data_IF_635469917246
#
_entry.id   IF_635469917246
#
_cell.length_a   1.000
_cell.length_b   1.000
_cell.length_c   1.000
_cell.angle_alpha   90.00
_cell.angle_beta   90.00
_cell.angle_gamma   90.00
#
_symmetry.space_group_name_H-M   'P 1'
#
loop_
_entity.id
_entity.type
_entity.pdbx_description
1 polymer ?
#
# COMPACT_ATOMS: atom_id res chain seq x y z
N UNK A 1 -10.41 2.82 22.67
CA UNK A 1 -12.00 2.55 22.35
C UNK A 1 -12.20 2.78 20.64
N UNK A 2 -11.90 1.56 20.18
CA UNK A 2 -11.66 0.73 19.12
C UNK A 2 -12.62 1.82 18.34
N UNK A 3 -12.36 1.53 16.73
CA UNK A 3 -13.64 2.26 15.77
C UNK A 3 -14.78 1.39 15.77
N UNK A 4 -15.70 1.95 16.07
CA UNK A 4 -17.03 1.49 15.29
C UNK A 4 -17.14 1.49 13.90
N UNK A 5 -16.85 0.33 13.12
CA UNK A 5 -16.83 0.49 11.74
C UNK A 5 -18.24 0.92 11.46
N UNK A 6 -19.55 0.09 11.65
CA UNK A 6 -20.73 0.71 11.77
C UNK A 6 -21.12 2.60 11.67
N UNK A 7 -20.72 2.72 12.62
CA UNK A 7 -20.46 4.00 12.44
C UNK A 7 -19.96 4.96 11.74
N UNK A 8 -18.69 4.33 11.68
CA UNK A 8 -17.79 5.42 10.73
C UNK A 8 -18.75 5.20 9.00
N UNK A 9 -19.31 3.86 8.46
CA UNK A 9 -19.84 3.96 7.27
C UNK A 9 -20.71 4.75 6.79
N UNK A 10 -21.73 5.22 8.51
CA UNK A 10 -22.97 5.76 7.82
C UNK A 10 -22.11 7.17 7.86
N UNK A 11 -21.14 7.59 8.61
CA UNK A 11 -20.30 8.85 8.66
C UNK A 11 -19.58 8.78 6.84
N UNK A 12 -18.74 8.43 6.43
CA UNK A 12 -18.77 7.98 4.99
C UNK A 12 -19.67 8.32 4.27
N UNK A 13 -21.15 7.48 4.33
CA UNK A 13 -22.15 7.41 3.32
C UNK A 13 -22.78 9.10 2.95
N UNK A 14 -22.62 9.58 4.17
CA UNK A 14 -23.01 11.19 4.62
C UNK A 14 -22.01 12.08 3.17
N UNK A 15 -20.87 11.89 3.70
CA UNK A 15 -19.93 12.47 3.51
C UNK A 15 -19.40 12.57 2.15
N UNK A 16 -19.24 11.41 1.36
CA UNK A 16 -18.54 10.64 0.21
C UNK A 16 -19.98 9.98 -0.74
N UNK A 17 -20.08 10.58 -1.95
CA UNK A 17 -20.67 9.77 -3.12
C UNK A 17 -20.12 9.25 -4.17
N UNK A 18 -19.31 9.92 -4.38
CA UNK A 18 -18.56 9.46 -5.69
C UNK A 18 -16.97 9.20 -5.41
N UNK A 19 -16.68 8.85 -4.48
CA UNK A 19 -15.17 8.23 -4.72
C UNK A 19 -15.27 5.97 -4.44
N UNK A 20 -16.58 6.25 -3.33
CA UNK A 20 -16.45 5.16 -2.99
C UNK A 20 -17.43 4.13 -3.46
N UNK A 21 -17.62 3.44 -4.32
CA UNK A 21 -19.06 2.68 -5.07
C UNK A 21 -19.34 1.55 -3.58
N UNK A 22 -18.77 0.62 -2.85
CA UNK A 22 -19.31 0.23 -1.67
C UNK A 22 -18.41 0.15 -0.56
N UNK A 23 -18.66 0.04 0.81
CA UNK A 23 -17.46 -0.09 1.77
C UNK A 23 -18.15 -1.58 2.36
N UNK A 24 -17.49 -2.33 2.66
CA UNK A 24 -17.79 -3.71 3.49
C UNK A 24 -16.80 -3.85 4.29
N UNK A 25 -17.46 -4.14 5.67
CA UNK A 25 -16.93 -4.10 6.83
C UNK A 25 -16.42 -6.38 6.57
N UNK A 26 -14.76 -6.54 6.80
CA UNK A 26 -14.89 -7.92 7.19
C UNK A 26 -14.58 -8.32 8.75
N UNK A 27 -15.04 -9.50 8.62
CA UNK A 27 -15.49 -9.84 10.14
C UNK A 27 -13.45 -10.11 10.86
N UNK A 28 -12.70 -11.07 9.96
CA UNK A 28 -11.77 -11.32 10.38
C UNK A 28 -10.54 -10.55 10.11
N UNK A 29 -9.48 -10.23 11.14
CA UNK A 29 -8.56 -9.83 10.69
C UNK A 29 -7.21 -10.73 10.87
N UNK A 30 -6.37 -11.49 9.68
CA UNK A 30 -5.56 -11.81 10.21
C UNK A 30 -4.53 -10.95 10.00
N UNK A 31 -3.82 -11.32 11.17
CA UNK A 31 -2.74 -10.27 12.18
C UNK A 31 -1.55 -10.59 10.95
N UNK A 32 -1.00 -11.60 10.61
CA UNK A 32 0.38 -11.75 10.15
C UNK A 32 -0.01 -11.45 8.82
N UNK A 33 -1.04 -10.79 7.60
CA UNK A 33 -1.30 -10.27 6.25
C UNK A 33 -1.19 -8.63 6.75
N UNK A 34 -1.99 -8.45 7.23
CA UNK A 34 -2.78 -7.01 8.14
C UNK A 34 -2.08 -6.37 9.35
N UNK A 35 -0.64 -6.17 9.27
CA UNK A 35 -0.07 -6.15 10.50
C UNK A 35 -0.35 -4.41 11.11
N UNK A 36 -0.46 -4.90 12.40
CA UNK A 36 -0.78 -3.55 13.22
C UNK A 36 -2.49 -2.69 13.10
N UNK A 37 -3.35 -3.66 12.54
CA UNK A 37 -4.82 -3.93 12.04
C UNK A 37 -5.54 -4.21 12.72
N UNK A 38 -6.43 -3.37 13.30
CA UNK A 38 -7.37 -3.78 14.57
C UNK A 38 -9.20 -4.45 13.38
N UNK A 39 -8.99 -3.71 12.36
CA UNK A 39 -10.37 -3.73 12.16
C UNK A 39 -10.07 -3.70 10.17
N UNK A 40 -10.68 -4.28 9.36
CA UNK A 40 -10.48 -4.46 8.38
C UNK A 40 -11.74 -3.62 7.21
N UNK A 41 -11.71 -3.34 6.24
CA UNK A 41 -12.93 -3.16 5.61
C UNK A 41 -12.45 -4.04 3.47
N UNK A 42 -13.19 -3.93 2.90
CA UNK A 42 -12.93 -3.52 1.14
C UNK A 42 -13.98 -2.41 0.69
N UNK A 43 -13.00 -2.17 0.20
CA UNK A 43 -13.58 -0.33 -0.91
C UNK A 43 -13.73 -0.95 -2.08
N UNK A 44 -14.88 -0.68 -2.86
CA UNK A 44 -14.56 -0.39 -4.21
C UNK A 44 -14.78 0.67 -4.79
N UNK A 45 -13.79 1.16 -5.56
CA UNK A 45 -13.21 2.02 -6.35
C UNK A 45 -13.21 2.14 -7.49
N UNK A 46 -13.43 3.23 -8.50
CA UNK A 46 -12.80 3.08 -9.41
C UNK A 46 -11.64 3.41 -10.24
N UNK A 47 -10.53 2.81 -10.74
CA UNK A 47 -9.34 2.87 -11.17
C UNK A 47 -8.94 2.59 -13.08
N UNK A 48 -8.24 4.03 -13.24
CA UNK A 48 -8.29 3.40 -14.71
C UNK A 48 -10.05 3.50 -15.48
N UNK A 49 -10.85 3.55 -15.03
CA UNK A 49 -11.92 3.70 -15.39
C UNK A 49 -12.75 2.39 -15.16
N UNK A 50 -12.27 1.92 -14.34
CA UNK A 50 -12.37 0.41 -14.05
C UNK A 50 -12.86 0.03 -12.41
N UNK A 51 -14.14 -0.59 -12.54
CA UNK A 51 -14.25 -1.04 -10.15
C UNK A 51 -12.86 -1.93 -10.49
N UNK A 52 -12.52 -1.62 -8.78
CA UNK A 52 -11.65 -2.23 -8.26
C UNK A 52 -11.41 -2.33 -6.72
N UNK A 53 -11.26 -3.47 -6.07
CA UNK A 53 -11.49 -3.71 -4.34
C UNK A 53 -9.87 -3.26 -4.07
N UNK A 54 -9.73 -2.48 -3.02
CA UNK A 54 -8.81 -2.37 -2.12
C UNK A 54 -8.94 -2.63 -0.71
N UNK A 55 -8.47 -3.56 -0.34
CA UNK A 55 -8.26 -3.73 1.22
C UNK A 55 -7.90 -2.46 2.25
N UNK A 56 -8.82 -1.80 3.21
CA UNK A 56 -8.03 -0.91 3.73
C UNK A 56 -8.57 -1.70 5.57
N UNK A 57 -7.70 -1.24 5.82
CA UNK A 57 -6.75 -1.77 7.48
C UNK A 57 -6.53 -0.79 8.87
N UNK A 58 -7.38 -0.80 9.34
CA UNK A 58 -7.48 0.38 10.54
C UNK A 58 -6.67 -0.16 11.62
N UNK A 59 -5.85 0.90 11.79
CA UNK A 59 -5.02 0.41 12.87
C UNK A 59 -5.32 0.76 14.24
N UNK A 60 -5.35 0.97 15.47
CA UNK A 60 -5.90 0.46 16.84
C UNK A 60 -6.11 2.03 16.95
N UNK A 61 -5.10 2.90 17.01
CA UNK A 61 -4.96 3.97 17.10
C UNK A 61 -5.74 5.26 16.00
N UNK A 62 -6.24 4.35 14.89
CA UNK A 62 -7.23 5.57 14.17
C UNK A 62 -7.93 6.35 14.98
N UNK A 63 -8.08 7.18 14.73
CA UNK A 63 -7.61 8.35 13.86
C UNK A 63 -6.44 8.93 13.75
N UNK A 64 -6.10 8.77 14.72
CA UNK A 64 -4.44 9.70 15.52
C UNK A 64 -3.34 8.59 14.80
N UNK A 65 -3.78 7.67 13.97
CA UNK A 65 -2.42 6.66 12.99
C UNK A 65 -3.51 6.16 11.95
N UNK A 66 -3.15 6.69 10.60
CA UNK A 66 -3.49 6.73 9.31
C UNK A 66 -3.85 4.97 8.83
N UNK A 67 -5.01 5.43 8.56
CA UNK A 67 -5.55 3.92 7.49
C UNK A 67 -4.14 3.43 6.28
N UNK A 68 -4.34 1.85 6.47
CA UNK A 68 -3.21 1.24 5.62
C UNK A 68 -4.29 0.95 4.64
N UNK A 69 -3.22 0.69 3.19
CA UNK A 69 -4.15 0.02 2.19
C UNK A 69 -3.58 -1.03 1.37
N UNK A 70 -4.07 -2.03 0.83
CA UNK A 70 -3.75 -3.52 0.08
C UNK A 70 -4.35 -4.01 -1.07
N UNK A 71 -3.69 -4.26 -2.04
CA UNK A 71 -3.66 -4.92 -3.21
C UNK A 71 -3.94 -6.13 -3.08
N UNK A 72 -4.67 -6.47 -1.80
CA UNK A 72 -4.66 -8.18 -1.20
C UNK A 72 -5.20 -8.96 -2.68
N UNK A 73 -5.83 -8.86 -3.70
CA UNK A 73 -5.78 -9.55 -4.94
C UNK A 73 -5.26 -9.18 -6.05
N UNK A 74 -3.86 -8.89 -5.43
CA UNK A 74 -3.14 -8.72 -7.04
C UNK A 74 -3.39 -8.02 -8.11
N UNK A 75 -4.58 -6.84 -7.95
CA UNK A 75 -5.37 -6.64 -8.93
C UNK A 75 -4.40 -5.54 -10.12
N UNK A 76 -3.51 -4.88 -9.00
CA UNK A 76 -2.85 -4.07 -10.05
C UNK A 76 -1.39 -4.39 -10.49
N UNK A 77 -0.86 -5.58 -10.40
CA UNK A 77 0.50 -6.21 -11.01
C UNK A 77 1.17 -5.88 -9.51
N UNK A 78 2.20 -6.07 -10.81
CA UNK A 78 3.78 -4.96 -9.97
C UNK A 78 4.08 -3.52 -10.37
N UNK A 79 3.52 -2.77 -9.22
CA UNK A 79 3.58 -1.45 -9.29
C UNK A 79 4.51 -0.78 -8.33
N UNK A 80 5.24 0.19 -8.92
CA UNK A 80 6.13 0.95 -7.22
C UNK A 80 5.26 1.54 -6.46
N UNK A 81 5.96 1.20 -5.18
CA UNK A 81 5.04 1.69 -3.80
C UNK A 81 4.09 0.58 -3.60
N UNK A 82 4.86 -1.00 -3.86
CA UNK A 82 3.80 -1.81 -3.62
C UNK A 82 4.19 -3.21 -2.98
N UNK A 83 4.31 -2.91 -1.65
CA UNK A 83 4.92 -4.60 -0.84
C UNK A 83 4.74 -6.00 -1.98
N UNK A 84 5.50 -7.14 -1.73
CA UNK A 84 4.98 -8.03 -2.12
C UNK A 84 3.55 -9.13 -0.85
N UNK A 85 3.80 -7.96 0.50
CA UNK A 85 2.20 -8.00 1.08
C UNK A 85 1.02 -8.07 0.25
N UNK A 86 1.18 -6.49 -1.19
CA UNK A 86 0.22 -5.98 -1.17
C UNK A 86 -0.13 -4.83 -0.58
N UNK A 87 0.61 -4.29 0.99
CA UNK A 87 0.84 -3.11 1.27
C UNK A 87 1.08 -2.34 0.38
N UNK A 88 0.74 -1.05 0.23
CA UNK A 88 0.34 0.36 -0.81
C UNK A 88 1.15 1.24 0.40
N UNK A 89 2.36 1.63 0.11
CA UNK A 89 3.30 2.73 0.72
C UNK A 89 3.06 4.29 -0.26
N UNK A 90 1.46 5.02 0.11
CA UNK A 90 1.20 6.09 -1.04
C UNK A 90 1.47 7.44 -0.26
N UNK A 91 2.42 7.06 1.27
CA UNK A 91 2.83 8.17 2.07
C UNK A 91 3.60 8.31 3.05
N UNK A 92 4.51 9.37 3.29
CA UNK A 92 5.62 9.26 4.61
C UNK A 92 4.61 9.95 5.32
N UNK A 93 4.34 9.80 6.61
CA UNK A 93 3.78 9.73 7.51
C UNK A 93 3.93 11.32 8.36
N UNK A 94 4.73 11.67 7.84
CA UNK A 94 5.44 13.14 8.37
C UNK A 94 5.09 13.82 7.19
N UNK A 95 4.26 13.58 5.82
CA UNK A 95 3.22 15.08 5.45
C UNK A 95 2.07 14.98 4.91
N UNK A 96 1.04 14.78 6.10
CA UNK A 96 -0.08 14.90 6.45
C UNK A 96 -0.40 15.30 7.58
N UNK A 97 -1.48 16.38 7.23
CA UNK A 97 -2.05 17.21 8.07
C UNK A 97 -3.43 16.25 8.65
N UNK A 98 -3.43 15.95 9.53
CA UNK A 98 -4.33 14.73 10.09
C UNK A 98 -5.45 15.79 11.28
N UNK A 99 -6.50 16.07 10.48
CA UNK A 99 -7.50 16.21 11.85
C UNK A 99 -8.72 15.36 12.34
N UNK A 100 -7.83 14.95 12.88
CA UNK A 100 -8.81 13.50 13.90
C UNK A 100 -10.22 13.81 14.62
N UNK A 101 -10.88 14.98 14.26
CA UNK A 101 -12.29 15.22 14.66
C UNK A 101 -12.71 14.84 13.26
N UNK A 102 -12.40 14.60 12.24
CA UNK A 102 -12.78 14.20 10.82
C UNK A 102 -12.38 12.57 10.39
N UNK A 103 -12.49 11.80 10.73
CA UNK A 103 -12.28 10.34 10.59
C UNK A 103 -12.60 9.88 8.97
N UNK A 104 -13.28 10.34 8.68
CA UNK A 104 -14.34 9.60 7.19
C UNK A 104 -13.24 10.62 6.40
N UNK A 105 -13.07 12.47 6.62
CA UNK A 105 -11.82 12.55 5.79
C UNK A 105 -10.34 12.56 5.60
N UNK A 106 -9.93 11.46 6.70
CA UNK A 106 -8.89 11.16 6.79
C UNK A 106 -8.53 9.73 5.80
N UNK A 107 -9.48 9.19 4.90
CA UNK A 107 -9.93 8.27 5.12
C UNK A 107 -10.01 8.51 3.82
N UNK A 108 -11.03 9.57 3.03
CA UNK A 108 -10.81 9.65 1.56
C UNK A 108 -9.77 10.56 1.21
N UNK A 109 -8.99 11.39 2.07
CA UNK A 109 -7.98 11.97 1.48
C UNK A 109 -6.76 11.21 1.21
N UNK A 110 -6.14 9.88 1.98
CA UNK A 110 -5.45 9.18 2.09
C UNK A 110 -5.94 7.99 0.89
N UNK A 111 -7.12 7.57 0.45
CA UNK A 111 -8.02 6.83 -0.52
C UNK A 111 -7.54 7.57 -1.76
N UNK A 112 -7.77 8.71 -1.92
CA UNK A 112 -7.65 9.63 -3.20
C UNK A 112 -5.91 9.50 -3.54
N UNK A 113 -5.37 9.81 -2.54
CA UNK A 113 -3.82 9.50 -2.99
C UNK A 113 -3.09 7.65 -3.07
N UNK A 114 -3.81 7.49 -2.58
CA UNK A 114 -3.93 5.46 -3.11
C UNK A 114 -4.01 5.15 -4.55
N UNK A 115 -5.54 5.66 -4.94
CA UNK A 115 -5.99 5.37 -6.43
C UNK A 115 -4.68 6.22 -7.54
N UNK A 116 -4.27 7.63 -7.13
CA UNK A 116 -3.69 8.21 -7.66
C UNK A 116 -2.28 7.51 -7.74
N UNK A 117 -1.81 7.07 -7.11
CA UNK A 117 -0.22 5.86 -7.02
C UNK A 117 -0.41 4.71 -7.95
N UNK A 118 -1.97 4.00 -7.73
CA UNK A 118 -2.04 2.57 -8.43
C UNK A 118 -2.08 3.29 -10.19
N UNK A 119 -3.10 4.31 -10.04
CA UNK A 119 -2.91 4.92 -11.72
C UNK A 119 -1.78 5.13 -12.35
N UNK A 120 -1.21 6.06 -11.78
CA UNK A 120 0.44 6.50 -12.07
C UNK A 120 0.96 4.75 -12.29
N UNK A 121 0.90 4.06 -11.13
CA UNK A 121 2.04 2.80 -11.61
C UNK A 121 1.31 1.91 -12.76
N UNK A 122 0.32 1.73 -12.67
CA UNK A 122 -0.65 0.88 -14.06
C UNK A 122 -0.55 1.86 -15.42
N UNK A 123 -0.59 2.75 -15.57
CA UNK A 123 0.35 4.29 -16.33
C UNK A 123 1.97 3.55 -16.93
N UNK A 124 2.40 3.48 -15.58
CA UNK A 124 3.79 3.12 -15.81
C UNK A 124 4.75 4.80 -16.14
N UNK A 125 3.33 5.69 -15.08
CA UNK A 125 4.30 6.95 -15.21
C UNK A 125 5.28 7.83 -14.25
N UNK A 126 5.10 6.69 -12.95
CA UNK A 126 6.29 6.44 -12.08
C UNK A 126 7.38 5.46 -11.71
N UNK A 127 7.78 5.09 -13.21
CA UNK A 127 8.70 3.80 -13.42
C UNK A 127 10.09 4.06 -12.52
N UNK A 128 10.17 5.29 -12.67
CA UNK A 128 11.92 5.89 -12.13
C UNK A 128 11.78 5.43 -10.78
N UNK A 129 10.86 5.66 -10.12
CA UNK A 129 10.56 4.75 -8.72
C UNK A 129 10.76 4.01 -8.74
N UNK A 130 10.63 2.43 -9.22
CA UNK A 130 11.32 1.47 -8.89
C UNK A 130 12.82 1.20 -8.84
N UNK A 131 13.54 2.14 -9.37
CA UNK A 131 14.82 2.40 -9.45
C UNK A 131 15.30 2.84 -8.36
N UNK A 132 14.78 4.09 -7.88
CA UNK A 132 15.01 4.41 -6.50
C UNK A 132 14.41 3.46 -5.25
N UNK A 133 13.13 2.82 -4.90
CA UNK A 133 12.99 2.07 -4.70
C UNK A 133 14.22 0.39 -4.36
N UNK A 134 14.54 0.00 -5.57
CA UNK A 134 15.67 -0.98 -5.98
C UNK A 134 17.01 -0.71 -5.11
N UNK A 135 17.38 0.51 -5.32
CA UNK A 135 18.48 0.74 -4.63
C UNK A 135 18.23 0.38 -2.93
N UNK A 136 17.31 0.96 -2.52
CA UNK A 136 16.86 1.16 -0.65
C UNK A 136 16.55 -0.55 -0.53
N UNK A 137 16.18 -1.08 -1.01
CA UNK A 137 15.75 -2.69 -0.65
C UNK A 137 17.05 -3.15 -0.63
N UNK A 138 18.11 -3.51 -1.76
CA UNK A 138 18.96 -3.85 -2.01
C UNK A 138 19.88 -3.22 -1.08
N UNK A 139 20.21 -2.14 -0.98
CA UNK A 139 21.28 -1.74 0.45
C UNK A 139 20.68 -2.04 1.47
N UNK A 140 19.62 -2.17 1.70
CA UNK A 140 18.95 -2.75 3.19
C UNK A 140 19.19 -4.41 3.44
N UNK A 141 18.93 -5.31 2.05
CA UNK A 141 18.18 -6.67 2.42
C UNK A 141 19.54 -8.11 1.87
N UNK A 142 20.64 -7.14 1.12
CA UNK A 142 21.70 -8.06 0.46
C UNK A 142 22.80 -7.95 0.52
N UNK A 143 24.05 -8.20 2.06
CA UNK A 143 25.29 -8.45 1.69
C UNK A 143 25.41 -9.78 0.53
N UNK A 144 25.71 -9.20 -0.46
CA UNK A 144 26.03 -10.21 -1.41
C UNK A 144 27.82 -10.43 -0.76
N UNK A 145 27.77 -10.87 -0.13
CA UNK A 145 29.19 -12.18 -0.26
C UNK A 145 29.48 -12.49 -1.66
N UNK A 146 30.20 -11.63 -2.77
CA UNK A 146 30.93 -11.52 -3.64
C UNK A 146 32.11 -11.93 -3.61
N UNK A 147 32.65 -13.64 -3.72
CA UNK A 147 33.94 -14.02 -3.50
C UNK A 147 34.72 -13.30 -4.67
N UNK A 148 34.93 -12.18 -4.90
CA UNK A 148 35.66 -11.93 -6.11
C UNK A 148 38.17 -12.57 -5.97
N UNK A 149 37.63 -13.34 -6.39
CA UNK A 149 39.22 -13.68 -6.82
C UNK A 149 39.63 -12.38 -7.86
N UNK A 150 40.46 -11.46 -7.31
CA UNK A 150 41.02 -10.99 -7.90
C UNK A 150 42.24 -10.77 -8.45
N UNK A 151 42.43 -12.10 -8.64
CA UNK A 151 44.03 -12.46 -9.39
C UNK A 151 43.20 -12.82 -10.92
N UNK A 152 42.09 -13.23 -11.20
CA UNK A 152 41.81 -12.98 -12.29
C UNK A 152 40.64 -12.06 -13.04
N UNK A 153 41.51 -11.32 -13.73
CA UNK A 153 40.85 -10.43 -15.16
C UNK A 153 40.13 -10.54 -15.63
N UNK A 154 39.33 -11.48 -16.10
CA UNK A 154 38.45 -11.88 -16.94
C UNK A 154 36.71 -12.20 -16.16
N UNK A 155 36.47 -11.62 -16.15
CA UNK A 155 34.74 -11.39 -15.91
C UNK A 155 33.94 -12.55 -16.28
N UNK A 156 33.78 -13.79 -16.03
CA UNK A 156 32.42 -14.38 -16.70
C UNK A 156 31.22 -14.27 -16.42
N UNK A 157 30.76 -14.23 -17.37
CA UNK A 157 29.13 -13.74 -17.02
C UNK A 157 28.39 -15.15 -16.74
N UNK A 158 29.08 -16.46 -16.75
CA UNK A 158 28.65 -17.78 -16.05
C UNK A 158 28.52 -17.86 -14.50
N UNK A 159 28.77 -17.61 -13.84
CA UNK A 159 28.90 -17.30 -12.40
C UNK A 159 27.69 -16.79 -11.28
N UNK A 160 26.91 -15.96 -11.72
CA UNK A 160 25.58 -15.46 -11.55
C UNK A 160 24.98 -15.99 -11.12
N UNK A 161 24.35 -17.54 -12.01
CA UNK A 161 22.87 -17.77 -12.11
C UNK A 161 23.06 -19.39 -11.54
N UNK A 162 23.87 -19.81 -10.65
CA UNK A 162 24.20 -20.97 -10.14
C UNK A 162 24.39 -21.02 -8.57
N UNK A 163 22.93 -20.85 -7.84
CA UNK A 163 22.45 -21.41 -6.50
C UNK A 163 21.32 -21.20 -6.29
#
# INVERSE_FOLDING_TARGET
MGLNLEEFKAELDEIDQDLISSFNILDEVDSKKYSGCTSLAEIEVEICGKPAVITVGFPINFPNEIPKFYDSYNLFGDIPHKLSSGFLCFTRSESLLIDVRYPASILLNCLAKVINLIEAGVKGENKDDFVKEFEVYWGAALTIYAHIDTTDSTLRESDLWNT
#
